data_IF_156466250118
#
_entry.id   IF_156466250118
#
_cell.length_a   1.000
_cell.length_b   1.000
_cell.length_c   1.000
_cell.angle_alpha   90.00
_cell.angle_beta   90.00
_cell.angle_gamma   90.00
#
_symmetry.space_group_name_H-M   'P 1'
#
loop_
_entity.id
_entity.type
_entity.pdbx_description
1 polymer ?
#
# COMPACT_ATOMS: atom_id res chain seq x y z
N UNK A 1 23.91 -9.89 31.15
CA UNK A 1 22.59 -9.22 31.70
C UNK A 1 22.61 -8.24 31.10
N UNK A 2 21.51 -8.90 30.28
CA UNK A 2 21.25 -7.31 28.88
C UNK A 2 19.68 -6.91 29.80
N UNK A 3 19.99 -5.27 29.41
CA UNK A 3 18.90 -4.54 30.47
C UNK A 3 17.48 -4.64 29.11
N UNK A 4 16.42 -5.41 29.67
CA UNK A 4 15.24 -4.92 28.51
C UNK A 4 15.02 -3.76 27.93
N UNK A 5 15.30 -3.88 26.73
CA UNK A 5 14.54 -2.83 26.20
C UNK A 5 13.28 -2.51 26.13
N UNK A 6 12.88 -1.75 26.68
CA UNK A 6 11.48 -0.93 26.35
C UNK A 6 10.87 -1.13 25.47
N UNK A 7 9.32 -1.71 25.50
CA UNK A 7 8.89 -1.86 24.72
C UNK A 7 8.53 -0.76 23.16
N UNK A 8 8.42 0.69 23.77
CA UNK A 8 7.79 1.53 23.25
C UNK A 8 9.24 2.17 22.53
N UNK A 9 10.61 1.80 22.97
CA UNK A 9 11.90 2.50 21.88
C UNK A 9 12.02 1.48 20.75
N UNK A 10 11.33 -0.02 20.54
CA UNK A 10 11.23 -0.59 19.10
C UNK A 10 9.98 -0.03 18.57
N UNK A 11 9.18 0.37 19.13
CA UNK A 11 7.91 0.68 18.50
C UNK A 11 8.02 2.59 17.90
N UNK A 12 8.86 3.14 18.66
CA UNK A 12 9.35 4.48 18.16
C UNK A 12 10.34 4.39 17.25
N UNK A 13 11.14 3.48 17.12
CA UNK A 13 12.33 2.85 16.16
C UNK A 13 11.75 2.78 14.54
N UNK A 14 10.53 1.52 14.76
CA UNK A 14 9.50 1.24 13.55
C UNK A 14 9.01 2.02 12.65
N UNK A 15 8.56 2.91 13.67
CA UNK A 15 7.49 3.91 12.93
C UNK A 15 8.57 5.13 12.33
N UNK A 16 9.53 5.64 13.05
CA UNK A 16 10.44 6.72 12.27
C UNK A 16 11.12 5.94 11.15
N UNK A 17 11.35 4.86 11.03
CA UNK A 17 12.02 3.84 10.03
C UNK A 17 11.20 3.67 8.95
N UNK A 18 9.48 3.65 9.11
CA UNK A 18 8.63 3.46 8.11
C UNK A 18 8.37 4.96 7.83
N UNK A 19 8.16 5.98 8.28
CA UNK A 19 8.12 6.93 7.98
C UNK A 19 9.12 7.83 7.11
N UNK A 20 10.55 7.24 7.66
CA UNK A 20 11.30 7.96 6.85
C UNK A 20 11.81 7.61 5.25
N UNK A 21 10.93 6.13 5.00
CA UNK A 21 11.30 5.71 3.61
C UNK A 21 10.03 5.77 3.01
N UNK A 22 9.27 6.24 3.26
CA UNK A 22 7.74 6.29 3.15
C UNK A 22 7.57 7.16 1.47
N UNK A 23 8.32 8.54 1.58
CA UNK A 23 8.48 9.22 0.61
C UNK A 23 9.44 8.73 -0.66
N UNK A 24 10.22 7.82 -0.60
CA UNK A 24 11.17 7.35 -1.45
C UNK A 24 10.39 6.08 -2.44
N UNK A 25 9.66 5.19 -1.10
CA UNK A 25 9.19 3.90 -1.59
C UNK A 25 8.05 5.04 -2.74
N UNK A 26 7.34 5.82 -2.11
CA UNK A 26 6.19 6.89 -2.90
C UNK A 26 7.09 6.96 -4.31
N UNK A 27 7.64 7.99 -4.93
CA UNK A 27 8.30 8.10 -5.91
C UNK A 27 8.90 7.28 -6.16
N UNK A 28 9.47 5.87 -5.88
CA UNK A 28 9.77 4.60 -7.06
C UNK A 28 8.45 4.32 -7.49
N UNK A 29 7.59 3.96 -6.78
CA UNK A 29 6.45 3.61 -7.71
C UNK A 29 5.66 4.89 -8.46
N UNK A 30 5.37 5.95 -8.30
CA UNK A 30 5.05 6.77 -9.26
C UNK A 30 5.99 6.83 -10.31
N UNK A 31 7.34 6.37 -10.28
CA UNK A 31 8.15 6.47 -11.29
C UNK A 31 7.72 4.84 -12.20
N UNK A 32 7.30 3.61 -11.55
CA UNK A 32 7.16 2.43 -12.20
C UNK A 32 5.63 2.74 -13.00
N UNK A 33 5.02 3.81 -12.34
CA UNK A 33 3.36 4.01 -13.52
C UNK A 33 3.89 4.91 -14.69
N UNK A 34 4.54 5.71 -14.09
CA UNK A 34 5.26 6.66 -15.33
C UNK A 34 5.64 6.10 -16.25
N UNK A 35 6.88 5.03 -16.09
CA UNK A 35 7.23 4.03 -16.96
C UNK A 35 6.10 3.45 -17.93
N UNK A 36 5.18 2.55 -16.81
CA UNK A 36 3.87 2.63 -17.95
C UNK A 36 2.64 3.07 -18.79
N UNK A 37 2.82 4.29 -18.38
CA UNK A 37 1.77 5.44 -18.92
C UNK A 37 2.58 6.03 -19.95
N UNK A 38 4.18 6.07 -20.05
CA UNK A 38 5.10 6.45 -21.64
C UNK A 38 4.75 5.24 -22.21
N UNK A 39 4.56 4.19 -21.77
CA UNK A 39 4.71 3.20 -23.23
C UNK A 39 3.38 3.27 -23.82
N UNK A 40 2.09 3.88 -23.86
CA UNK A 40 0.89 3.96 -24.44
C UNK A 40 0.84 5.32 -24.59
N UNK A 41 1.33 6.00 -26.22
CA UNK A 41 0.71 7.14 -26.69
C UNK A 41 -0.46 7.26 -26.85
N UNK A 42 -0.73 8.61 -26.92
CA UNK A 42 -1.93 8.70 -26.56
C UNK A 42 -2.74 8.79 -28.06
N UNK A 43 -1.94 9.60 -28.84
CA UNK A 43 -2.39 9.45 -30.52
C UNK A 43 -2.71 7.82 -30.87
N UNK A 44 -1.52 6.68 -30.63
CA UNK A 44 -2.01 5.38 -30.73
C UNK A 44 -3.41 5.05 -30.02
N UNK A 45 -3.58 5.37 -28.76
CA UNK A 45 -4.56 5.32 -27.99
C UNK A 45 -6.21 5.63 -28.74
N UNK A 46 -5.95 6.89 -29.35
CA UNK A 46 -7.24 8.12 -30.11
C UNK A 46 -7.12 6.94 -31.27
N UNK A 47 -6.17 6.94 -32.08
CA UNK A 47 -6.19 5.90 -33.30
C UNK A 47 -7.63 4.35 -33.14
N UNK A 48 -6.50 3.70 -31.84
CA UNK A 48 -7.36 2.52 -31.68
C UNK A 48 -8.75 2.77 -31.36
N UNK A 49 -8.93 3.92 -30.83
CA UNK A 49 -10.44 3.81 -30.58
C UNK A 49 -11.47 4.29 -31.91
N UNK A 50 -11.09 5.55 -32.54
CA UNK A 50 -11.64 5.44 -33.76
C UNK A 50 -11.83 4.53 -34.37
N UNK A 51 -10.89 3.26 -34.54
CA UNK A 51 -11.20 2.00 -35.04
C UNK A 51 -12.34 1.26 -34.86
N UNK A 52 -12.69 1.61 -32.65
CA UNK A 52 -13.31 0.41 -31.95
C UNK A 52 -12.22 -1.16 -31.67
N UNK A 53 -10.98 -0.69 -32.01
CA UNK A 53 -9.98 -1.45 -31.56
C UNK A 53 -9.86 -2.20 -29.89
N UNK A 54 -11.02 -2.43 -29.52
CA UNK A 54 -10.59 -2.59 -27.99
C UNK A 54 -9.95 -3.54 -27.01
N UNK A 55 -9.65 -5.03 -27.99
CA UNK A 55 -8.82 -6.07 -27.92
C UNK A 55 -7.34 -5.66 -28.15
N UNK A 56 -7.08 -4.54 -28.60
CA UNK A 56 -5.70 -3.79 -28.93
C UNK A 56 -5.30 -3.03 -28.02
N UNK A 57 -6.27 -1.99 -27.79
CA UNK A 57 -6.04 -1.55 -26.64
C UNK A 57 -5.80 -2.44 -25.45
N UNK A 58 -6.57 -2.88 -25.09
CA UNK A 58 -6.18 -4.02 -23.49
C UNK A 58 -5.12 -4.45 -23.80
N UNK A 59 -4.62 -5.68 -25.10
CA UNK A 59 -3.15 -5.76 -24.79
C UNK A 59 -2.10 -4.87 -24.70
N UNK A 60 -2.65 -3.81 -25.45
CA UNK A 60 -0.88 -2.57 -25.40
C UNK A 60 -0.63 -2.44 -23.85
N UNK A 61 -2.21 -2.08 -23.07
CA UNK A 61 -2.01 -1.86 -21.34
C UNK A 61 -1.50 -2.75 -21.07
N UNK A 62 -1.97 -4.38 -21.53
CA UNK A 62 -1.05 -5.77 -20.44
C UNK A 62 0.64 -5.25 -21.08
N UNK A 63 0.91 -5.43 -22.34
CA UNK A 63 2.28 -5.20 -22.58
C UNK A 63 3.24 -3.96 -21.55
N UNK A 64 2.50 -2.47 -21.66
CA UNK A 64 3.25 -1.68 -20.87
C UNK A 64 3.40 -2.38 -19.44
N UNK A 65 2.12 -2.53 -19.14
CA UNK A 65 2.28 -3.04 -17.08
C UNK A 65 3.10 -4.05 -16.76
N UNK A 66 3.30 -5.33 -18.08
CA UNK A 66 4.25 -5.91 -18.11
C UNK A 66 5.64 -5.90 -17.86
N UNK A 67 6.28 -4.66 -19.38
CA UNK A 67 7.66 -3.81 -19.34
C UNK A 67 8.09 -2.82 -18.48
N UNK A 68 6.91 -2.71 -17.95
CA UNK A 68 7.00 -1.43 -16.59
C UNK A 68 7.64 -2.65 -15.43
N UNK A 69 7.19 -3.73 -15.00
CA UNK A 69 8.07 -4.91 -14.06
C UNK A 69 10.00 -5.25 -14.19
N UNK A 70 9.71 -4.87 -15.84
CA UNK A 70 11.34 -5.47 -15.87
C UNK A 70 11.94 -3.93 -16.33
N UNK A 71 11.78 -2.80 -15.61
CA UNK A 71 12.52 -1.66 -15.81
C UNK A 71 13.36 -1.55 -14.69
N UNK A 72 14.61 -0.55 -15.14
CA UNK A 72 15.00 0.14 -14.15
C UNK A 72 14.25 0.58 -12.82
N UNK A 73 13.00 1.80 -13.31
CA UNK A 73 12.28 2.28 -12.23
C UNK A 73 11.76 1.17 -11.19
N UNK A 74 11.16 -0.31 -11.85
CA UNK A 74 10.45 -1.23 -10.58
C UNK A 74 11.88 -1.91 -10.14
N UNK A 75 13.41 -2.28 -10.75
CA UNK A 75 14.22 -2.46 -9.68
C UNK A 75 14.73 -1.82 -8.68
N UNK A 76 14.93 -0.01 -8.95
CA UNK A 76 14.81 0.91 -7.99
C UNK A 76 13.90 0.89 -6.95
N UNK A 77 12.67 0.38 -6.94
CA UNK A 77 11.36 0.29 -6.10
C UNK A 77 11.73 -0.74 -5.14
N UNK A 78 12.08 -1.91 -5.69
CA UNK A 78 12.58 -2.99 -5.14
C UNK A 78 14.25 -2.87 -3.96
N UNK A 79 14.87 -2.20 -4.59
CA UNK A 79 16.50 -2.02 -3.86
C UNK A 79 15.79 -0.85 -2.63
N UNK A 80 14.98 0.21 -3.07
CA UNK A 80 14.39 1.18 -2.12
C UNK A 80 13.70 -0.35 -0.52
N UNK A 81 13.11 -0.74 -1.26
CA UNK A 81 12.64 -1.67 0.02
C UNK A 81 13.62 -2.69 0.78
N UNK A 82 14.80 -3.18 -0.13
CA UNK A 82 15.52 -4.11 0.68
C UNK A 82 16.60 -3.00 1.29
N UNK A 83 16.91 -2.11 1.15
CA UNK A 83 17.82 -1.16 1.46
C UNK A 83 16.98 -0.85 2.97
N UNK A 84 15.92 -0.55 3.14
CA UNK A 84 14.86 0.11 4.21
C UNK A 84 14.88 -1.05 5.17
N UNK A 85 14.51 -3.14 4.38
CA UNK A 85 14.66 -3.88 5.72
C UNK A 85 16.15 -4.35 5.93
N UNK A 86 17.57 -3.81 5.44
CA UNK A 86 18.73 -4.00 6.18
C UNK A 86 18.81 -3.13 7.22
N UNK A 87 18.07 -1.90 7.03
CA UNK A 87 18.25 -0.35 7.91
C UNK A 87 17.05 -1.06 9.44
N UNK A 88 16.26 -1.81 9.30
CA UNK A 88 15.38 -2.17 10.19
C UNK A 88 16.10 -3.24 10.75
N UNK A 89 16.62 -4.01 10.09
CA UNK A 89 17.10 -5.45 10.84
C UNK A 89 18.52 -4.81 11.45
N UNK A 90 19.65 -4.31 10.64
CA UNK A 90 20.29 -3.36 11.88
C UNK A 90 19.98 -3.01 13.06
N UNK A 91 18.96 -1.83 13.24
CA UNK A 91 17.96 -1.00 13.97
C UNK A 91 17.70 -2.05 15.31
N UNK A 92 17.16 -3.23 14.59
CA UNK A 92 16.58 -4.08 15.74
C UNK A 92 17.25 -4.63 16.51
N UNK A 93 18.83 -4.88 15.74
CA UNK A 93 19.95 -5.62 17.03
C UNK A 93 19.88 -4.78 18.10
N UNK A 94 20.84 -3.26 17.38
CA UNK A 94 21.17 -2.15 18.14
C UNK A 94 20.17 -1.82 19.51
N UNK A 95 18.61 -1.96 19.50
CA UNK A 95 17.79 -1.53 20.19
C UNK A 95 17.66 -2.85 21.39
N UNK A 96 18.36 -3.99 21.57
CA UNK A 96 18.31 -5.15 22.41
C UNK A 96 19.65 -5.04 22.87
N UNK A 97 20.59 -4.32 22.78
CA UNK A 97 21.93 -4.00 23.03
C UNK A 97 22.64 -5.52 23.27
N UNK A 98 22.40 -6.32 22.11
CA UNK A 98 22.94 -7.61 22.00
C UNK A 98 24.10 -7.41 20.35
N UNK A 99 25.29 -7.28 21.07
CA UNK A 99 26.62 -7.42 20.00
C UNK A 99 26.33 -8.54 19.36
N UNK A 100 25.69 -8.94 18.35
CA UNK A 100 25.77 -10.43 17.74
C UNK A 100 26.46 -9.64 16.18
N UNK A 101 27.45 -9.75 15.96
CA UNK A 101 28.05 -9.95 14.80
C UNK A 101 27.28 -10.53 13.69
N UNK A 102 26.81 -9.64 13.05
CA UNK A 102 25.55 -10.11 11.75
C UNK A 102 25.88 -10.16 10.49
N UNK A 103 26.75 -11.08 9.92
CA UNK A 103 26.67 -11.82 8.88
C UNK A 103 25.55 -12.37 8.28
N UNK A 104 24.07 -11.41 8.04
CA UNK A 104 23.68 -12.01 6.90
C UNK A 104 22.87 -11.24 6.18
N UNK A 105 22.39 -10.97 5.15
CA UNK A 105 21.18 -11.11 4.03
C UNK A 105 21.53 -12.47 3.78
N UNK A 106 20.56 -13.62 4.42
CA UNK A 106 20.31 -14.60 4.28
C UNK A 106 19.49 -14.49 2.63
N UNK A 107 19.85 -15.55 1.60
CA UNK A 107 18.99 -15.71 0.82
C UNK A 107 17.69 -15.84 0.75
N UNK A 108 17.23 -16.26 1.92
CA UNK A 108 15.60 -16.31 2.13
C UNK A 108 15.19 -15.10 2.44
N UNK A 109 15.65 -14.39 3.11
CA UNK A 109 15.29 -12.84 3.41
C UNK A 109 15.03 -11.87 2.08
N UNK A 110 15.93 -12.20 1.21
CA UNK A 110 15.67 -11.94 -0.71
C UNK A 110 14.81 -12.26 -0.86
N UNK A 111 14.17 -13.61 -0.97
CA UNK A 111 13.39 -14.49 -1.64
C UNK A 111 11.88 -13.72 -0.60
N UNK A 112 11.60 -13.38 0.45
CA UNK A 112 10.69 -13.03 1.33
C UNK A 112 10.29 -11.61 0.94
N UNK A 113 11.24 -10.95 0.49
CA UNK A 113 10.97 -9.12 0.08
C UNK A 113 10.66 -8.87 -1.52
N UNK A 114 11.35 -10.13 -1.96
CA UNK A 114 10.75 -10.51 -4.06
C UNK A 114 9.34 -10.93 -3.98
N UNK A 115 8.74 -11.97 -2.96
CA UNK A 115 7.92 -12.24 -3.25
C UNK A 115 6.94 -11.59 -2.61
N UNK A 116 6.95 -10.78 -1.60
CA UNK A 116 6.33 -9.35 -1.27
C UNK A 116 5.87 -8.73 -2.26
N UNK A 117 6.61 -7.92 -2.58
CA UNK A 117 6.70 -6.89 -3.54
C UNK A 117 6.41 -7.87 -4.77
N UNK A 118 6.21 -8.97 -5.19
CA UNK A 118 5.68 -9.60 -6.04
C UNK A 118 3.91 -9.33 -6.40
N UNK A 119 3.53 -9.68 -5.04
CA UNK A 119 2.25 -9.60 -4.79
C UNK A 119 1.64 -8.24 -4.53
N UNK A 120 2.27 -7.46 -3.93
CA UNK A 120 1.64 -6.12 -4.44
C UNK A 120 1.79 -5.80 -5.85
N UNK A 121 3.07 -5.45 -6.59
CA UNK A 121 2.61 -5.62 -8.06
C UNK A 121 1.51 -5.87 -8.77
N UNK A 122 1.42 -7.24 -8.80
CA UNK A 122 0.55 -8.17 -9.19
C UNK A 122 -1.18 -7.36 -8.81
N UNK A 123 -1.09 -7.13 -7.94
CA UNK A 123 -2.82 -6.61 -7.71
C UNK A 123 -2.53 -4.93 -7.88
N UNK A 124 -1.93 -4.47 -8.27
CA UNK A 124 -1.44 -2.99 -8.51
C UNK A 124 -1.99 -2.92 -10.29
N UNK A 125 -1.04 -4.27 -10.82
CA UNK A 125 -1.55 -4.84 -12.59
C UNK A 125 -3.34 -4.98 -12.76
N UNK A 126 -3.40 -5.60 -11.93
CA UNK A 126 -4.74 -6.77 -12.18
C UNK A 126 -6.01 -5.01 -11.83
N UNK A 127 -5.62 -4.43 -11.09
CA UNK A 127 -6.66 -3.26 -10.70
C UNK A 127 -6.23 -2.17 -11.37
N UNK A 128 -5.21 -2.02 -12.07
CA UNK A 128 -4.99 -0.68 -13.48
C UNK A 128 -5.93 -1.64 -14.83
N UNK A 129 -5.64 -3.11 -15.08
CA UNK A 129 -6.08 -3.41 -15.86
C UNK A 129 -7.93 -3.24 -15.89
N UNK A 130 -8.15 -3.63 -14.52
CA UNK A 130 -9.90 -3.76 -14.36
C UNK A 130 -10.24 -1.69 -14.44
N UNK A 131 -9.43 -0.74 -13.79
CA UNK A 131 -9.57 0.30 -14.14
C UNK A 131 -9.90 0.87 -15.47
N UNK A 132 -9.00 0.14 -16.12
CA UNK A 132 -9.10 0.45 -17.71
C UNK A 132 -10.09 0.09 -18.76
N UNK A 133 -10.48 -1.16 -18.01
CA UNK A 133 -11.50 -2.01 -18.38
C UNK A 133 -12.96 -0.89 -18.42
N UNK A 134 -13.57 -0.85 -17.41
CA UNK A 134 -14.59 0.01 -16.87
C UNK A 134 -14.56 0.87 -17.38
N UNK A 135 -13.02 1.56 -17.91
CA UNK A 135 -13.41 3.18 -17.85
C UNK A 135 -13.38 2.96 -19.80
N UNK A 136 -12.77 2.22 -20.34
CA UNK A 136 -13.40 1.92 -21.96
C UNK A 136 -14.78 1.51 -21.82
N UNK A 137 -15.03 0.87 -21.37
CA UNK A 137 -16.76 0.51 -21.25
C UNK A 137 -17.44 1.68 -21.20
N UNK A 138 -17.31 2.93 -20.32
CA UNK A 138 -18.12 3.83 -19.30
C UNK A 138 -17.85 4.99 -20.57
N UNK A 139 -16.59 4.90 -20.88
CA UNK A 139 -16.57 6.05 -22.27
C UNK A 139 -17.04 5.35 -23.97
N UNK A 140 -17.13 4.41 -23.61
CA UNK A 140 -18.10 4.31 -24.75
C UNK A 140 -19.44 3.82 -24.76
N UNK A 141 -19.83 3.67 -23.93
CA UNK A 141 -21.81 3.92 -23.36
C UNK A 141 -22.11 5.01 -23.38
N UNK A 142 -21.13 6.02 -22.89
CA UNK A 142 -21.45 7.30 -22.47
C UNK A 142 -21.03 8.58 -24.12
N UNK A 143 -20.77 7.49 -25.21
CA UNK A 143 -20.18 8.74 -26.46
C UNK A 143 -18.89 8.92 -26.32
N UNK A 144 -18.15 9.00 -25.37
CA UNK A 144 -17.05 9.98 -24.74
C UNK A 144 -16.12 9.62 -26.40
N UNK A 145 -15.51 10.96 -26.88
CA UNK A 145 -15.13 11.15 -28.10
C UNK A 145 -12.94 10.20 -27.87
N UNK A 146 -12.72 10.49 -28.93
CA UNK A 146 -11.84 9.59 -29.02
C UNK A 146 -10.66 10.19 -28.00
N UNK A 147 -10.34 11.24 -28.26
CA UNK A 147 -9.10 12.29 -28.01
C UNK A 147 -9.47 12.29 -26.21
N UNK A 148 -10.54 12.31 -25.34
CA UNK A 148 -10.79 12.26 -24.15
C UNK A 148 -10.55 11.23 -23.44
N UNK A 149 -11.86 9.87 -24.34
CA UNK A 149 -11.22 8.50 -23.99
C UNK A 149 -9.96 7.73 -24.16
N UNK A 150 -9.03 8.59 -24.86
CA UNK A 150 -7.52 7.93 -24.69
C UNK A 150 -6.76 8.77 -23.76
N UNK A 151 -6.96 9.88 -23.53
CA UNK A 151 -6.78 10.59 -21.92
C UNK A 151 -7.31 9.84 -20.28
N UNK A 152 -8.53 9.66 -20.45
CA UNK A 152 -8.95 9.26 -19.50
C UNK A 152 -8.45 7.64 -19.39
N UNK A 153 -7.82 6.95 -20.33
CA UNK A 153 -7.45 5.08 -20.41
C UNK A 153 -6.15 5.40 -19.45
N UNK A 154 -5.45 6.70 -20.28
CA UNK A 154 -3.72 6.28 -19.79
C UNK A 154 -3.91 7.17 -18.49
N UNK A 155 -4.94 7.99 -17.96
CA UNK A 155 -4.54 8.32 -16.39
C UNK A 155 -5.34 7.13 -15.60
N UNK A 156 -5.50 5.91 -16.21
CA UNK A 156 -6.69 4.87 -15.58
C UNK A 156 -5.20 4.00 -14.98
N UNK A 157 -3.84 4.30 -15.35
CA UNK A 157 -2.74 3.24 -15.13
C UNK A 157 -2.32 3.84 -13.93
N UNK A 158 -2.33 2.73 -12.64
CA UNK A 158 -1.96 3.22 -11.07
C UNK A 158 -3.26 3.01 -10.50
N UNK A 159 -4.50 3.45 -11.07
CA UNK A 159 -5.64 3.20 -10.28
C UNK A 159 -6.22 2.45 -9.64
N UNK A 160 -7.03 2.66 -8.29
CA UNK A 160 -7.79 1.63 -8.34
C UNK A 160 -9.25 1.37 -8.90
N UNK A 161 -9.78 0.74 -9.60
CA UNK A 161 -10.93 0.76 -10.24
C UNK A 161 -12.47 1.88 -9.18
N UNK A 162 -12.23 1.66 -8.36
CA UNK A 162 -13.34 2.76 -7.64
C UNK A 162 -12.96 4.07 -7.52
N UNK A 163 -11.33 4.10 -7.81
CA UNK A 163 -10.46 5.68 -8.40
C UNK A 163 -11.01 6.04 -9.51
N UNK A 164 -10.54 5.08 -10.50
CA UNK A 164 -11.22 5.59 -11.84
C UNK A 164 -12.84 5.63 -11.93
N UNK A 165 -13.46 5.24 -11.36
CA UNK A 165 -14.60 5.29 -11.11
C UNK A 165 -15.15 6.99 -10.95
N UNK A 166 -14.41 7.36 -9.60
CA UNK A 166 -14.97 8.31 -8.78
C UNK A 166 -14.24 9.42 -9.97
N UNK A 167 -13.45 8.93 -10.59
CA UNK A 167 -12.57 10.52 -11.40
C UNK A 167 -13.79 10.59 -12.70
N UNK A 168 -14.32 9.38 -13.34
CA UNK A 168 -15.13 9.01 -13.87
C UNK A 168 -16.50 9.54 -13.76
N UNK A 169 -17.46 9.79 -12.75
CA UNK A 169 -18.67 10.38 -12.43
C UNK A 169 -18.06 11.45 -11.99
N UNK A 170 -16.89 12.54 -11.87
CA UNK A 170 -16.48 13.45 -11.48
C UNK A 170 -16.84 14.36 -13.00
N UNK A 171 -16.02 13.86 -13.83
CA UNK A 171 -16.05 13.98 -15.74
C UNK A 171 -17.34 14.31 -16.17
N UNK A 172 -18.38 13.36 -15.65
CA UNK A 172 -19.95 13.15 -16.03
C UNK A 172 -20.51 14.30 -15.26
N UNK A 173 -20.35 14.51 -13.91
CA UNK A 173 -20.81 15.94 -13.02
C UNK A 173 -20.49 16.79 -13.72
N UNK A 174 -19.21 17.18 -14.56
CA UNK A 174 -18.45 18.57 -14.76
C UNK A 174 -19.34 19.22 -16.28
N UNK A 175 -19.58 17.78 -17.17
CA UNK A 175 -20.41 17.71 -18.44
C UNK A 175 -21.73 18.36 -18.22
N UNK A 176 -22.65 17.53 -17.06
CA UNK A 176 -23.68 17.93 -17.20
C UNK A 176 -23.71 19.02 -16.39
N UNK A 177 -23.00 19.50 -15.93
CA UNK A 177 -22.54 21.38 -15.60
C UNK A 177 -22.24 22.42 -17.02
N UNK A 178 -22.12 21.93 -17.86
CA UNK A 178 -21.82 22.76 -19.30
C UNK A 178 -20.82 23.07 -19.21
N UNK A 179 -19.62 22.03 -18.75
CA UNK A 179 -18.67 22.25 -18.92
C UNK A 179 -17.98 21.98 -20.13
N UNK A 180 -16.96 22.87 -21.04
CA UNK A 180 -16.43 22.52 -22.34
C UNK A 180 -15.70 21.27 -22.03
N UNK A 181 -15.51 20.27 -22.63
CA UNK A 181 -14.74 19.27 -23.07
C UNK A 181 -13.29 19.46 -22.56
N UNK A 182 -12.23 20.22 -23.24
CA UNK A 182 -11.57 20.63 -22.88
C UNK A 182 -11.31 20.68 -21.28
N UNK A 183 -11.83 21.30 -20.84
CA UNK A 183 -11.92 21.63 -19.48
C UNK A 183 -12.21 20.56 -18.40
N UNK A 184 -13.27 19.54 -18.92
CA UNK A 184 -13.45 18.49 -18.10
C UNK A 184 -12.55 17.47 -18.08
N UNK A 185 -11.71 17.15 -19.58
CA UNK A 185 -10.36 16.85 -19.51
C UNK A 185 -9.54 16.80 -18.98
N UNK A 186 -9.04 18.17 -18.63
CA UNK A 186 -8.30 19.11 -17.77
C UNK A 186 -8.12 18.60 -16.49
N UNK A 187 -9.68 18.74 -15.63
CA UNK A 187 -9.77 18.53 -14.58
C UNK A 187 -10.00 17.13 -13.73
N UNK A 188 -10.51 16.53 -14.79
CA UNK A 188 -10.36 14.47 -14.52
C UNK A 188 -9.12 14.48 -14.41
N UNK A 189 -7.66 14.61 -15.35
CA UNK A 189 -6.28 14.48 -15.36
C UNK A 189 -6.05 14.82 -13.80
N UNK A 190 -6.38 16.27 -13.44
CA UNK A 190 -6.03 16.35 -11.97
C UNK A 190 -6.59 15.51 -10.99
N UNK A 191 -8.25 15.17 -11.24
CA UNK A 191 -8.48 14.36 -10.18
C UNK A 191 -7.81 12.90 -9.95
N UNK A 192 -7.55 12.47 -11.78
CA UNK A 192 -6.28 11.11 -11.59
C UNK A 192 -5.48 11.44 -10.41
N UNK A 193 -4.63 12.70 -10.99
CA UNK A 193 -3.14 12.69 -10.55
C UNK A 193 -3.36 12.56 -8.86
N UNK A 194 -4.35 13.36 -8.20
CA UNK A 194 -4.24 13.14 -7.05
C UNK A 194 -4.75 12.03 -6.44
N UNK A 195 -5.85 11.18 -6.69
CA UNK A 195 -5.97 9.60 -6.46
C UNK A 195 -4.98 8.78 -6.68
N UNK A 196 -3.98 9.17 -7.92
CA UNK A 196 -2.80 8.49 -7.79
C UNK A 196 -1.48 8.17 -6.99
N UNK A 197 -1.78 9.58 -6.69
CA UNK A 197 -0.98 10.49 -5.13
C UNK A 197 -0.91 9.58 -3.74
N UNK A 198 -2.64 9.85 -3.51
CA UNK A 198 -2.81 9.48 -2.80
C UNK A 198 -2.50 7.84 -2.40
N UNK A 199 -2.90 7.23 -3.67
CA UNK A 199 -3.01 5.42 -3.56
C UNK A 199 -0.84 5.93 -3.77
N UNK A 200 -0.58 5.80 -3.78
CA UNK A 200 1.00 6.20 -3.80
C UNK A 200 1.47 6.06 -2.79
N UNK A 201 0.99 7.26 -1.75
CA UNK A 201 1.12 7.24 -0.20
C UNK A 201 0.69 6.43 0.46
N UNK A 202 -0.16 5.56 0.47
CA UNK A 202 -1.22 4.44 1.20
C UNK A 202 -0.22 3.52 1.03
N UNK A 203 0.21 3.17 -0.31
CA UNK A 203 1.13 1.95 -0.60
C UNK A 203 3.08 1.99 -0.03
N UNK A 204 3.29 3.04 0.12
CA UNK A 204 4.39 3.63 0.53
C UNK A 204 4.59 3.28 2.01
N UNK A 205 3.36 3.86 2.52
CA UNK A 205 3.24 3.62 4.26
C UNK A 205 3.10 2.35 4.76
N UNK A 206 2.15 1.36 3.78
CA UNK A 206 1.79 -0.22 3.86
C UNK A 206 3.30 -0.63 3.77
N UNK A 207 3.47 -0.41 2.70
CA UNK A 207 5.20 -1.36 2.75
C UNK A 207 6.13 -1.09 3.34
N UNK A 208 6.65 0.77 3.72
CA UNK A 208 7.71 0.91 4.43
C UNK A 208 7.47 -0.03 5.73
N UNK A 209 6.16 -0.40 6.65
CA UNK A 209 5.57 -0.76 7.85
C UNK A 209 6.16 -2.04 7.89
N UNK A 210 5.40 -2.97 6.68
CA UNK A 210 5.75 -4.37 6.66
C UNK A 210 7.17 -4.50 6.32
N UNK A 211 8.14 -4.08 5.46
CA UNK A 211 9.77 -4.40 5.70
C UNK A 211 9.87 -3.66 6.77
N UNK A 212 9.81 -3.40 7.58
CA UNK A 212 10.30 -2.69 8.74
C UNK A 212 9.73 -4.33 10.29
N UNK A 213 8.55 -4.91 10.06
CA UNK A 213 8.30 -5.34 10.71
C UNK A 213 8.52 -7.03 10.58
N UNK A 214 8.42 -6.87 8.93
CA UNK A 214 9.25 -8.31 8.66
C UNK A 214 10.86 -8.55 9.23
N UNK A 215 11.11 -7.68 9.03
CA UNK A 215 12.93 -7.53 9.72
C UNK A 215 12.98 -8.43 11.04
N UNK A 216 12.47 -7.15 11.79
CA UNK A 216 12.04 -7.12 13.32
C UNK A 216 12.14 -9.05 13.25
N UNK A 217 10.62 -9.39 13.05
CA UNK A 217 10.61 -10.57 12.74
C UNK A 217 11.35 -12.16 12.66
N UNK A 218 11.99 -11.08 11.06
CA UNK A 218 13.26 -12.68 11.04
C UNK A 218 14.37 -11.77 11.83
N UNK A 219 15.04 -10.91 12.45
CA UNK A 219 16.04 -10.75 13.62
C UNK A 219 15.40 -11.50 14.72
N UNK A 220 14.50 -11.32 15.31
CA UNK A 220 14.28 -12.46 16.61
C UNK A 220 14.05 -13.86 16.38
N UNK A 221 13.70 -14.06 15.11
CA UNK A 221 13.48 -15.54 14.83
C UNK A 221 15.02 -16.26 15.07
N UNK A 222 16.09 -15.56 13.91
CA UNK A 222 17.40 -15.62 13.91
C UNK A 222 17.76 -15.78 15.25
N UNK A 223 17.83 -14.94 16.30
CA UNK A 223 18.23 -14.55 17.67
C UNK A 223 17.61 -15.86 18.44
N UNK A 224 16.45 -16.87 18.02
CA UNK A 224 15.91 -17.63 18.67
C UNK A 224 16.81 -18.76 18.04
N UNK A 225 17.15 -19.46 17.37
CA UNK A 225 17.88 -19.84 16.64
C UNK A 225 19.04 -19.91 16.74
N UNK A 226 19.65 -18.97 17.47
CA UNK A 226 21.58 -18.89 17.57
C UNK A 226 20.96 -18.82 19.55
N UNK A 227 19.89 -19.31 19.96
CA UNK A 227 19.79 -19.69 21.76
C UNK A 227 20.01 -18.59 22.39
N UNK A 228 20.02 -16.81 21.80
CA UNK A 228 20.22 -15.83 22.20
C UNK A 228 18.60 -15.65 22.94
N UNK A 229 17.69 -15.95 21.76
CA UNK A 229 16.45 -15.70 22.73
C UNK A 229 15.68 -17.01 22.71
N UNK A 230 15.30 -17.04 24.35
CA UNK A 230 14.73 -18.58 24.94
C UNK A 230 13.00 -18.04 23.99
N UNK A 231 12.90 -18.88 23.07
CA UNK A 231 11.44 -19.34 22.37
C UNK A 231 10.52 -19.19 23.28
N UNK A 232 10.79 -20.14 24.15
CA UNK A 232 9.73 -20.68 25.61
C UNK A 232 9.21 -19.65 26.16
N UNK A 233 10.04 -18.72 26.05
CA UNK A 233 9.90 -17.08 27.53
C UNK A 233 9.70 -16.10 26.62
N UNK A 234 10.01 -16.27 24.97
CA UNK A 234 9.65 -15.07 24.42
C UNK A 234 8.09 -14.89 23.84
N UNK A 235 7.22 -13.82 23.65
CA UNK A 235 6.22 -13.48 23.40
C UNK A 235 6.49 -12.49 22.25
N UNK A 236 5.61 -12.24 21.31
CA UNK A 236 5.24 -11.15 20.16
C UNK A 236 4.03 -10.52 20.48
N UNK A 237 4.09 -9.15 21.09
CA UNK A 237 2.75 -8.68 21.64
C UNK A 237 2.47 -7.85 20.36
N UNK A 238 1.25 -7.91 19.74
CA UNK A 238 0.36 -6.61 19.04
C UNK A 238 0.05 -5.44 19.76
N UNK A 239 0.71 -4.16 19.49
CA UNK A 239 0.32 -2.90 19.81
C UNK A 239 -0.26 -2.15 18.84
N UNK A 240 -1.24 -1.23 19.56
CA UNK A 240 -1.91 -0.46 18.65
C UNK A 240 -1.90 0.66 18.80
N UNK A 241 -1.63 1.56 17.76
CA UNK A 241 -2.16 3.84 18.34
C UNK A 241 -3.16 3.65 19.06
N UNK A 242 -2.67 3.87 20.67
CA UNK A 242 -4.03 4.64 21.27
C UNK A 242 -4.02 6.18 20.52
N UNK A 243 -4.83 6.45 19.64
CA UNK A 243 -5.18 7.68 19.30
C UNK A 243 -6.89 7.43 18.77
N UNK A 244 -6.95 8.53 18.28
CA UNK A 244 -8.20 8.89 17.75
C UNK A 244 -8.25 8.11 16.12
N UNK A 245 -7.11 7.42 15.70
CA UNK A 245 -7.23 6.97 13.92
C UNK A 245 -6.94 5.32 14.62
N UNK A 246 -7.31 4.91 15.42
CA UNK A 246 -7.21 3.13 15.83
C UNK A 246 -8.19 3.20 15.22
N UNK A 247 -8.39 2.20 13.94
CA UNK A 247 -9.55 1.46 13.09
C UNK A 247 -10.57 0.39 14.46
N UNK A 248 -11.23 -0.02 13.53
CA UNK A 248 -12.30 -1.09 14.01
C UNK A 248 -11.46 -2.48 14.25
N UNK A 249 -10.52 -2.39 13.01
CA UNK A 249 -9.96 -3.67 13.00
C UNK A 249 -8.90 -4.15 13.82
N UNK A 250 -8.26 -2.92 13.93
CA UNK A 250 -6.89 -2.95 14.57
C UNK A 250 -7.12 -3.37 16.37
N UNK A 251 -8.32 -2.37 16.43
CA UNK A 251 -8.87 -2.77 18.24
C UNK A 251 -8.46 -4.05 18.88
N UNK A 252 -8.98 -5.11 18.46
CA UNK A 252 -9.52 -6.19 19.22
C UNK A 252 -7.38 -6.73 18.78
N UNK A 253 -7.14 -6.72 18.02
CA UNK A 253 -5.55 -7.11 18.23
C UNK A 253 -4.56 -6.60 19.31
N UNK A 254 -4.57 -5.32 19.79
CA UNK A 254 -3.82 -4.82 20.87
C UNK A 254 -3.83 -5.63 21.91
N UNK A 255 -2.88 -5.81 22.26
CA UNK A 255 -2.20 -6.78 23.67
C UNK A 255 -2.08 -8.08 23.57
N UNK A 256 -2.99 -8.65 21.79
CA UNK A 256 -2.86 -9.84 21.58
C UNK A 256 -0.90 -10.31 21.77
N UNK A 257 -1.05 -11.13 22.37
CA UNK A 257 0.35 -12.45 22.85
C UNK A 257 0.50 -13.95 22.06
N UNK A 258 0.96 -13.72 21.00
CA UNK A 258 1.92 -14.89 20.61
C UNK A 258 3.49 -15.43 20.77
N UNK A 259 3.36 -16.90 20.98
CA UNK A 259 5.24 -17.45 20.72
C UNK A 259 6.00 -16.72 19.41
N UNK A 260 7.00 -16.79 19.65
CA UNK A 260 8.23 -16.51 18.84
C UNK A 260 7.68 -17.99 17.27
N UNK A 261 7.37 -17.74 16.33
CA UNK A 261 7.11 -18.60 15.28
C UNK A 261 5.97 -18.67 15.13
N UNK A 262 4.38 -18.26 15.73
CA UNK A 262 3.19 -18.71 15.73
C UNK A 262 2.73 -17.10 14.77
N UNK A 263 1.61 -16.95 14.46
CA UNK A 263 0.99 -15.74 13.99
C UNK A 263 -0.55 -15.59 14.90
N UNK A 264 -0.36 -14.10 14.43
CA UNK A 264 -1.42 -13.48 14.92
C UNK A 264 -2.67 -13.45 14.23
N UNK A 265 -3.65 -13.99 15.19
CA UNK A 265 -4.92 -14.07 14.56
C UNK A 265 -6.33 -12.57 15.03
N UNK A 266 -6.64 -12.30 13.38
CA UNK A 266 -7.37 -11.18 13.58
C UNK A 266 -8.84 -11.48 14.07
N UNK A 267 -9.21 -11.06 14.89
CA UNK A 267 -10.29 -11.47 15.48
C UNK A 267 -11.78 -11.26 14.51
N UNK A 268 -13.23 -11.94 14.32
CA UNK A 268 -14.48 -11.08 14.39
C UNK A 268 -14.86 -10.34 14.71
N UNK A 269 -15.55 -8.87 14.15
CA UNK A 269 -15.99 -7.89 14.38
C UNK A 269 -17.24 -8.52 14.15
N UNK A 270 -18.30 -8.85 15.54
CA UNK A 270 -19.78 -9.14 15.23
C UNK A 270 -20.21 -8.08 15.00
N UNK A 271 -20.27 -6.56 15.70
CA UNK A 271 -20.41 -5.19 15.63
C UNK A 271 -20.02 -4.39 14.96
N UNK A 272 -20.57 -3.61 13.56
CA UNK A 272 -19.85 -2.36 13.09
C UNK A 272 -19.57 -1.44 13.77
N UNK A 273 -18.56 -1.42 14.39
CA UNK A 273 -18.16 -0.07 14.68
C UNK A 273 -17.67 1.20 13.28
N UNK A 274 -18.73 1.76 13.31
CA UNK A 274 -18.45 2.95 12.52
C UNK A 274 -17.05 4.02 12.45
N UNK A 275 -16.01 3.24 11.54
CA UNK A 275 -14.65 4.19 11.45
C UNK A 275 -14.90 5.40 10.59
N UNK A 276 -14.50 5.76 11.14
CA UNK A 276 -14.44 7.74 11.18
C UNK A 276 -13.30 7.69 10.47
N UNK A 277 -12.87 7.39 8.69
CA UNK A 277 -11.79 7.42 7.74
C UNK A 277 -11.81 9.18 8.01
N UNK A 278 -10.81 9.86 8.29
CA UNK A 278 -10.79 11.16 8.60
C UNK A 278 -10.16 11.88 7.44
N UNK A 279 -9.79 10.92 6.36
CA UNK A 279 -9.13 11.13 4.76
C UNK A 279 -10.21 10.93 3.71
N UNK A 280 -11.39 11.44 3.45
CA UNK A 280 -12.24 11.35 2.51
C UNK A 280 -11.49 11.04 1.31
N UNK A 281 -11.59 10.39 0.55
CA UNK A 281 -10.81 10.52 -1.40
C UNK A 281 -11.38 11.97 -1.72
N UNK A 282 -10.01 12.21 -2.42
CA UNK A 282 -9.28 13.82 -2.55
C UNK A 282 -10.45 14.66 -3.06
N UNK A 283 -10.22 15.77 -2.20
CA UNK A 283 -12.13 16.63 -1.87
C UNK A 283 -11.74 17.29 -3.59
N UNK A 284 -13.46 17.32 -4.04
CA UNK A 284 -13.41 17.89 -5.18
C UNK A 284 -13.16 18.48 -5.57
N UNK A 285 -11.51 19.15 -6.39
CA UNK A 285 -11.25 20.31 -6.34
C UNK A 285 -12.03 21.61 -7.31
N UNK A 286 -13.05 21.33 -7.46
CA UNK A 286 -13.84 22.44 -7.38
C UNK A 286 -14.69 23.46 -6.07
N UNK A 287 -14.82 21.93 -5.10
CA UNK A 287 -15.39 22.35 -3.53
C UNK A 287 -14.44 22.93 -2.84
N UNK A 288 -15.45 24.05 -2.81
CA UNK A 288 -14.74 25.35 -1.20
C UNK A 288 -15.09 24.89 -0.02
N UNK A 289 -15.81 23.94 -0.06
CA UNK A 289 -16.67 23.91 0.84
C UNK A 289 -15.38 22.11 1.52
N UNK A 290 -14.58 22.70 2.88
CA UNK A 290 -14.08 21.47 3.55
C UNK A 290 -14.98 20.35 3.32
N UNK A 291 -15.37 18.89 2.95
CA UNK A 291 -16.03 18.12 3.28
C UNK A 291 -16.41 18.00 4.58
N UNK A 292 -17.65 18.23 5.58
CA UNK A 292 -18.00 17.80 6.58
C UNK A 292 -17.97 16.42 6.58
N UNK A 293 -16.71 15.93 7.82
CA UNK A 293 -16.78 14.83 8.20
C UNK A 293 -17.10 13.37 7.35
N UNK A 294 -16.73 12.64 7.12
CA UNK A 294 -16.74 11.30 5.56
C UNK A 294 -18.30 10.57 6.38
N UNK A 295 -18.18 10.24 5.56
CA UNK A 295 -19.82 8.94 5.32
C UNK A 295 -18.63 8.03 5.46
N UNK A 296 -19.00 6.98 6.49
CA UNK A 296 -18.93 5.55 6.94
C UNK A 296 -19.13 4.28 5.79
N UNK A 297 -18.09 3.71 5.06
CA UNK A 297 -18.11 3.36 4.42
C UNK A 297 -18.38 1.73 5.65
N UNK A 298 -19.32 0.87 5.16
CA UNK A 298 -20.33 -0.03 5.75
C UNK A 298 -19.39 -1.12 5.29
N UNK A 299 -18.04 -1.44 5.35
CA UNK A 299 -17.28 -2.83 4.99
C UNK A 299 -15.78 -3.28 6.40
N UNK A 300 -16.77 -3.64 7.40
CA UNK A 300 -16.02 -4.60 8.15
C UNK A 300 -16.22 -5.89 7.12
N UNK A 301 -14.75 -6.36 6.64
CA UNK A 301 -14.81 -7.76 6.00
C UNK A 301 -14.12 -8.51 7.51
N UNK A 302 -14.75 -9.26 7.92
CA UNK A 302 -14.73 -10.66 8.66
C UNK A 302 -13.65 -11.27 8.04
N UNK A 303 -12.60 -11.73 8.37
CA UNK A 303 -11.24 -12.01 7.98
C UNK A 303 -10.83 -13.04 9.26
N UNK A 304 -11.10 -14.52 9.94
CA UNK A 304 -10.32 -15.19 10.74
C UNK A 304 -8.93 -15.46 9.69
N UNK A 305 -7.88 -14.14 9.62
CA UNK A 305 -6.89 -14.44 9.03
C UNK A 305 -5.41 -14.34 10.19
N UNK A 306 -4.51 -15.05 9.56
CA UNK A 306 -3.96 -15.33 10.04
C UNK A 306 -2.79 -14.50 10.02
N UNK A 307 -1.86 -13.50 10.59
CA UNK A 307 -1.13 -12.63 10.17
C UNK A 307 0.34 -12.71 10.47
N UNK A 308 1.41 -12.81 11.01
CA UNK A 308 3.21 -13.00 10.88
C UNK A 308 2.94 -11.53 11.90
N UNK A 309 2.80 -11.04 11.22
CA UNK A 309 3.14 -8.96 12.00
C UNK A 309 2.32 -7.89 11.32
N UNK A 310 2.37 -6.73 12.10
CA UNK A 310 1.50 -5.94 11.05
C UNK A 310 2.07 -5.52 9.58
N UNK A 311 1.57 -4.52 9.07
CA UNK A 311 0.42 -4.13 9.01
C UNK A 311 -1.05 -5.16 8.85
N UNK A 312 -2.44 -4.89 9.43
CA UNK A 312 -2.97 -5.90 8.92
C UNK A 312 -3.60 -5.41 7.70
N UNK A 313 -3.46 -4.29 7.55
CA UNK A 313 -4.44 -3.43 6.80
C UNK A 313 -3.73 -2.65 6.00
N UNK A 314 -3.96 -1.57 5.15
CA UNK A 314 -3.40 -0.64 4.08
C UNK A 314 -4.16 0.56 5.07
N UNK A 315 -2.38 1.56 5.42
CA UNK A 315 -2.35 2.84 6.73
C UNK A 315 -2.32 1.87 7.78
N UNK A 316 -2.34 0.83 8.37
CA UNK A 316 -2.16 0.33 9.74
C UNK A 316 -0.75 1.12 10.22
N UNK A 317 -1.02 1.64 11.66
CA UNK A 317 -0.18 1.64 12.22
C UNK A 317 0.42 1.26 13.30
N UNK A 318 -0.65 -0.11 13.36
CA UNK A 318 0.48 -1.19 14.92
C UNK A 318 1.74 -1.14 14.58
N UNK A 319 2.25 -1.90 15.42
CA UNK A 319 3.78 -2.91 15.84
C UNK A 319 4.00 -3.97 16.68
N UNK A 320 4.83 -4.18 16.45
CA UNK A 320 4.53 -5.63 17.65
C UNK A 320 6.18 -5.11 18.34
N UNK A 321 6.07 -5.78 19.17
CA UNK A 321 7.37 -5.79 20.10
C UNK A 321 7.41 -6.83 21.22
N UNK A 322 8.50 -7.39 21.84
CA UNK A 322 9.00 -8.44 22.43
C UNK A 322 9.15 -7.89 23.67
N UNK A 323 7.98 -9.34 24.46
CA UNK A 323 7.34 -9.52 25.59
C UNK A 323 8.63 -10.64 26.03
N UNK A 324 9.38 -10.84 27.85
CA UNK A 324 9.55 -11.79 28.21
C UNK A 324 8.60 -12.14 29.45
N UNK A 325 8.74 -13.39 29.74
CA UNK A 325 8.22 -14.05 30.84
C UNK A 325 8.65 -13.54 32.09
N UNK A 326 7.80 -12.58 33.16
CA UNK A 326 8.82 -12.53 34.22
C UNK A 326 9.23 -13.72 35.20
N UNK A 327 10.37 -13.84 35.41
CA UNK A 327 10.84 -14.74 36.57
C UNK A 327 9.84 -14.24 37.79
N UNK A 328 9.15 -15.73 38.21
CA UNK A 328 8.30 -15.54 39.17
C UNK A 328 9.39 -16.07 40.53
#
# INVERSE_FOLDING_TARGET
MALPVLPDQIRSISLELADQFSPEIRQRFLAVVAVAAQAVPLDELQDLLERGAFAEIMRRFESALAASLSSTAYTSFLDTKSSLFKRALAASGTAIAVEATFNVVSSATEILLREQAGRLILSITADSLTSIRNTLSSAYIQGIGSRAGARLLRSSIGLLPRHALARDNYAESLRARGFPEDEVIRLADLYSSRLLNWRAEVIARTESATAVHAAQLAKWEDWARQGILQSERTHLEWVTTKDDRLCPLCAPMDGQRIRLGEQFVSTEISDVVPYRSSRTLAPDPLSRRRNKRGQFSKRARSVNETVPHPPLHPQCRCSMVLRFDEDG
#
